data_IF_528514498245
#
_entry.id   IF_528514498245
#
_cell.length_a   1.000
_cell.length_b   1.000
_cell.length_c   1.000
_cell.angle_alpha   90.00
_cell.angle_beta   90.00
_cell.angle_gamma   90.00
#
_symmetry.space_group_name_H-M   'P 1'
#
loop_
_entity.id
_entity.type
_entity.pdbx_description
1 polymer ?
#
# COMPACT_ATOMS: atom_id res chain seq x y z
N UNK A 1 11.31 -20.17 -7.98
CA UNK A 1 10.05 -19.52 -7.49
C UNK A 1 9.27 -18.07 -8.23
N UNK A 2 8.36 -17.69 -8.16
CA UNK A 2 7.77 -16.76 -8.79
C UNK A 2 7.64 -15.90 -7.56
N UNK A 3 8.11 -14.05 -7.16
CA UNK A 3 7.52 -13.23 -6.96
C UNK A 3 6.90 -12.55 -7.00
N UNK A 4 5.32 -11.64 -6.66
CA UNK A 4 5.02 -10.82 -6.91
C UNK A 4 5.72 -9.51 -5.98
N UNK A 5 5.86 -7.98 -6.27
CA UNK A 5 6.12 -7.64 -5.29
C UNK A 5 5.21 -5.96 -5.61
N UNK A 6 4.85 -5.56 -4.56
CA UNK A 6 3.76 -4.30 -4.54
C UNK A 6 5.20 -3.35 -3.77
N UNK A 7 6.03 -2.53 -5.04
CA UNK A 7 6.64 -1.24 -4.34
C UNK A 7 6.13 0.11 -4.86
N UNK A 8 5.71 0.43 -3.76
CA UNK A 8 5.46 2.15 -3.36
C UNK A 8 6.48 2.93 -3.64
N UNK A 9 6.18 3.18 -5.15
CA UNK A 9 7.21 4.41 -5.70
C UNK A 9 7.03 6.24 -5.47
N UNK A 10 5.81 6.50 -4.57
CA UNK A 10 5.52 7.90 -4.51
C UNK A 10 6.58 8.48 -3.52
N UNK A 11 7.77 7.65 -3.21
CA UNK A 11 8.76 8.67 -2.46
C UNK A 11 9.89 7.95 -3.32
N UNK A 12 10.27 7.35 -3.93
CA UNK A 12 11.38 6.96 -4.93
C UNK A 12 11.76 7.81 -6.01
N UNK A 13 12.98 8.37 -6.51
CA UNK A 13 13.30 8.78 -7.86
C UNK A 13 12.48 7.88 -8.87
N UNK A 14 11.84 8.11 -9.41
CA UNK A 14 10.98 7.42 -10.41
C UNK A 14 12.11 6.86 -11.84
N UNK A 15 13.09 7.59 -12.00
CA UNK A 15 14.06 6.88 -13.05
C UNK A 15 14.98 6.29 -12.85
N UNK A 16 15.25 5.62 -11.14
CA UNK A 16 16.00 5.10 -9.93
C UNK A 16 16.29 3.60 -10.84
N UNK A 17 16.72 2.74 -11.66
CA UNK A 17 17.10 1.45 -12.34
C UNK A 17 17.52 0.56 -10.64
N UNK A 18 16.44 -0.25 -10.23
CA UNK A 18 15.93 -1.25 -8.96
C UNK A 18 16.60 -2.96 -9.69
N UNK A 19 17.79 -2.53 -8.56
CA UNK A 19 18.62 -4.31 -8.85
C UNK A 19 18.00 -5.07 -7.29
N UNK A 20 17.87 -6.71 -7.69
CA UNK A 20 17.34 -7.09 -6.60
C UNK A 20 18.18 -8.61 -6.33
N UNK A 21 18.62 -8.83 -5.39
CA UNK A 21 19.25 -10.08 -5.03
C UNK A 21 18.71 -10.80 -3.66
N UNK A 22 18.83 -11.51 -3.73
CA UNK A 22 18.08 -12.89 -2.65
C UNK A 22 18.28 -13.87 -2.10
N UNK A 23 18.47 -14.30 -0.98
CA UNK A 23 19.27 -14.88 -0.17
C UNK A 23 18.29 -16.04 0.51
N UNK A 24 18.33 -17.38 0.82
CA UNK A 24 17.97 -18.18 1.24
C UNK A 24 18.65 -17.97 2.97
N UNK A 25 17.72 -17.59 4.20
CA UNK A 25 18.59 -17.95 5.14
C UNK A 25 18.89 -18.64 5.53
N UNK A 26 18.78 -19.90 5.28
CA UNK A 26 19.58 -21.20 5.87
C UNK A 26 20.86 -21.10 5.26
N UNK A 27 21.04 -21.28 4.19
CA UNK A 27 22.20 -20.34 3.28
C UNK A 27 22.98 -19.15 3.12
N UNK A 28 22.82 -18.46 3.85
CA UNK A 28 23.13 -16.82 3.24
C UNK A 28 24.87 -16.53 2.61
N UNK A 29 25.20 -17.48 2.42
CA UNK A 29 26.58 -17.42 1.65
C UNK A 29 26.32 -17.79 0.31
N UNK A 30 25.31 -17.89 0.20
CA UNK A 30 24.71 -17.84 -1.55
C UNK A 30 24.02 -17.47 -1.39
N UNK A 31 23.85 -16.38 -2.95
CA UNK A 31 22.55 -15.59 -3.31
C UNK A 31 22.33 -16.33 -4.73
N UNK A 32 21.08 -16.26 -4.06
CA UNK A 32 20.09 -16.95 -5.25
C UNK A 32 19.56 -16.06 -6.98
N UNK A 33 20.00 -16.21 -7.55
CA UNK A 33 19.92 -15.55 -9.01
C UNK A 33 18.39 -15.16 -9.24
N UNK A 34 18.20 -13.99 -9.41
CA UNK A 34 16.73 -12.92 -9.60
C UNK A 34 16.86 -12.50 -10.94
N UNK A 35 15.58 -12.92 -11.91
CA UNK A 35 15.49 -12.36 -12.98
C UNK A 35 14.15 -11.47 -12.39
N UNK A 36 14.09 -10.20 -13.17
CA UNK A 36 12.99 -9.58 -13.22
C UNK A 36 11.88 -10.23 -14.88
N UNK A 37 10.82 -10.25 -14.49
CA UNK A 37 9.79 -11.05 -16.06
C UNK A 37 9.27 -9.94 -16.38
N UNK A 38 8.57 -8.84 -14.99
CA UNK A 38 7.89 -8.25 -15.83
C UNK A 38 7.83 -6.85 -14.43
N UNK A 39 7.38 -5.38 -14.85
CA UNK A 39 7.61 -4.46 -14.47
C UNK A 39 6.07 -3.64 -15.48
N UNK A 40 5.82 -3.46 -13.94
CA UNK A 40 4.51 -1.84 -14.11
C UNK A 40 4.76 -1.02 -13.18
N UNK A 41 4.17 0.73 -12.95
CA UNK A 41 4.43 1.54 -11.86
C UNK A 41 4.64 0.82 -10.64
N UNK A 42 4.09 -0.18 -10.05
CA UNK A 42 3.87 -0.19 -8.92
C UNK A 42 3.96 -1.98 -8.53
N UNK A 43 4.72 -2.51 -9.27
CA UNK A 43 4.45 -3.85 -9.03
C UNK A 43 5.21 -4.17 -10.22
N UNK A 44 6.40 -5.63 -9.38
CA UNK A 44 7.51 -6.12 -9.66
C UNK A 44 7.45 -7.67 -9.96
N UNK A 45 7.31 -8.41 -10.90
CA UNK A 45 7.19 -9.78 -10.66
C UNK A 45 8.67 -10.74 -11.23
N UNK A 46 9.48 -10.97 -10.52
CA UNK A 46 10.64 -11.56 -10.07
C UNK A 46 10.67 -13.35 -10.07
N UNK A 47 11.60 -13.77 -10.85
CA UNK A 47 11.74 -15.29 -10.86
C UNK A 47 13.70 -15.84 -9.98
N UNK A 48 13.30 -15.91 -8.88
CA UNK A 48 14.12 -16.14 -8.21
C UNK A 48 14.67 -17.93 -8.48
N UNK A 49 15.92 -18.26 -9.12
CA UNK A 49 16.37 -19.33 -9.13
C UNK A 49 17.11 -20.29 -7.97
N UNK A 50 17.17 -21.32 -8.08
CA UNK A 50 17.49 -22.35 -7.22
C UNK A 50 16.44 -21.89 -5.92
N UNK A 51 15.50 -21.69 -5.87
CA UNK A 51 15.04 -21.72 -4.09
C UNK A 51 14.58 -22.95 -3.81
N UNK A 52 15.44 -23.59 -2.73
CA UNK A 52 14.69 -25.30 -1.78
C UNK A 52 13.38 -25.16 -1.96
N UNK A 53 12.28 -25.87 -2.27
CA UNK A 53 10.76 -26.36 -1.90
C UNK A 53 10.16 -26.21 -0.95
N UNK A 54 11.51 -26.13 0.41
CA UNK A 54 11.01 -26.10 1.65
C UNK A 54 11.51 -24.99 2.30
N UNK A 55 12.13 -23.89 1.62
CA UNK A 55 12.86 -22.88 2.33
C UNK A 55 11.88 -22.67 3.44
N UNK A 56 12.74 -21.98 4.53
CA UNK A 56 11.80 -21.24 5.97
C UNK A 56 11.55 -19.83 5.66
N UNK A 57 12.89 -18.98 5.36
CA UNK A 57 12.39 -17.78 4.79
C UNK A 57 14.09 -17.26 3.89
N UNK A 58 13.08 -16.31 3.13
CA UNK A 58 13.97 -16.14 1.63
C UNK A 58 14.07 -14.30 1.89
N UNK A 59 15.20 -13.44 2.37
CA UNK A 59 15.39 -12.80 2.09
C UNK A 59 15.70 -12.38 0.84
N UNK A 60 15.33 -10.96 0.51
CA UNK A 60 15.42 -10.13 -0.72
C UNK A 60 15.78 -8.74 -0.56
N UNK A 61 17.46 -8.35 -1.17
CA UNK A 61 17.58 -6.69 -1.07
C UNK A 61 16.87 -5.98 -1.96
N UNK A 62 16.50 -4.85 -1.95
CA UNK A 62 16.19 -4.33 -2.78
C UNK A 62 17.04 -2.94 -3.23
N UNK A 63 18.03 -2.96 -4.02
CA UNK A 63 19.33 -1.97 -4.57
C UNK A 63 19.17 -1.18 -5.56
N UNK A 64 19.17 0.07 -5.33
CA UNK A 64 19.62 1.48 -6.40
C UNK A 64 20.63 1.07 -6.96
N UNK A 65 20.68 0.59 -8.60
CA UNK A 65 21.77 0.93 -9.58
C UNK A 65 22.46 2.41 -9.61
N UNK A 66 23.11 2.46 -8.99
CA UNK A 66 24.54 3.62 -9.06
C UNK A 66 24.63 3.65 -10.21
N UNK A 67 24.00 4.15 -11.71
CA UNK A 67 24.88 4.37 -12.90
C UNK A 67 26.00 5.46 -12.96
N UNK A 68 27.08 5.22 -12.23
CA UNK A 68 28.09 5.98 -12.44
C UNK A 68 29.25 5.35 -13.17
N UNK A 69 29.00 5.17 -14.17
CA UNK A 69 30.14 4.65 -15.54
C UNK A 69 30.85 6.28 -16.15
N UNK A 70 31.04 7.33 -15.59
CA UNK A 70 31.47 8.27 -16.16
C UNK A 70 32.54 9.42 -15.38
N UNK A 71 33.66 8.26 -14.68
CA UNK A 71 34.35 9.12 -13.77
C UNK A 71 35.17 8.18 -13.66
N UNK A 72 36.09 7.51 -14.48
CA UNK A 72 37.29 6.83 -14.68
C UNK A 72 38.23 7.79 -14.32
N UNK A 73 38.95 8.02 -13.13
CA UNK A 73 40.04 8.81 -13.72
C UNK A 73 40.99 7.59 -12.41
N UNK A 74 41.80 6.96 -13.30
CA UNK A 74 42.60 5.47 -12.51
C UNK A 74 43.22 5.79 -11.25
N UNK A 75 43.38 7.08 -10.25
CA UNK A 75 44.30 7.18 -9.15
C UNK A 75 43.50 7.29 -7.65
N UNK A 76 42.33 7.09 -7.49
CA UNK A 76 41.68 6.70 -6.41
C UNK A 76 41.04 5.17 -5.99
N UNK A 77 42.19 4.68 -5.49
CA UNK A 77 41.68 2.79 -4.93
C UNK A 77 40.46 3.58 -3.46
N UNK A 78 39.45 3.73 -3.56
CA UNK A 78 38.95 3.83 -2.39
C UNK A 78 37.46 2.71 -3.16
N UNK A 79 37.20 1.57 -1.86
CA UNK A 79 36.66 0.49 -2.04
C UNK A 79 35.11 0.57 -1.52
N UNK A 80 34.35 1.80 -2.22
CA UNK A 80 33.01 2.18 -1.89
C UNK A 80 31.98 2.27 -2.89
N UNK A 81 31.92 1.41 -3.78
CA UNK A 81 31.09 1.14 -4.72
C UNK A 81 29.81 -0.30 -4.64
N UNK A 82 29.40 0.17 -3.04
CA UNK A 82 28.25 -0.72 -2.47
C UNK A 82 26.85 0.03 -2.91
N UNK A 83 26.13 -0.72 -3.79
CA UNK A 83 24.89 -0.34 -4.19
C UNK A 83 24.35 0.10 -2.76
N UNK A 84 23.63 1.17 -2.34
CA UNK A 84 22.72 1.60 -1.53
C UNK A 84 21.83 0.47 -1.16
N UNK A 85 21.59 -0.24 -0.61
CA UNK A 85 20.10 -0.77 0.06
C UNK A 85 19.45 0.08 0.25
N UNK A 86 18.29 -0.04 -0.14
CA UNK A 86 16.95 0.53 -0.25
C UNK A 86 16.12 0.08 0.59
N UNK A 87 16.04 -1.39 0.80
CA UNK A 87 15.12 -1.94 1.71
C UNK A 87 15.15 -3.39 1.30
N UNK A 88 15.25 -4.26 2.57
CA UNK A 88 14.62 -5.74 2.26
C UNK A 88 14.25 -6.44 2.80
N UNK A 89 12.93 -7.19 2.47
CA UNK A 89 11.91 -7.71 2.01
C UNK A 89 12.43 -9.35 2.57
N UNK A 90 11.73 -9.75 3.61
CA UNK A 90 11.47 -11.06 4.23
C UNK A 90 10.06 -11.92 3.63
N UNK A 91 10.52 -13.08 3.00
CA UNK A 91 8.95 -14.04 2.43
C UNK A 91 9.39 -15.16 3.56
N UNK A 92 8.71 -14.97 4.54
CA UNK A 92 8.09 -16.79 5.34
C UNK A 92 7.07 -17.58 4.43
N UNK A 93 7.78 -18.96 4.26
CA UNK A 93 6.91 -19.90 3.46
C UNK A 93 6.14 -20.20 3.97
N UNK A 94 5.71 -20.24 5.34
CA UNK A 94 4.30 -20.01 5.86
C UNK A 94 3.51 -18.95 6.39
N UNK A 95 3.85 -18.01 5.75
CA UNK A 95 2.55 -16.86 5.50
C UNK A 95 2.71 -16.29 3.77
N UNK A 96 3.61 -16.89 2.78
CA UNK A 96 3.15 -16.62 1.68
C UNK A 96 2.04 -17.46 0.57
N UNK A 97 1.68 -16.74 0.05
CA UNK A 97 0.42 -17.27 -0.61
C UNK A 97 1.53 -18.41 -2.05
N UNK A 98 1.60 -19.67 -2.36
CA UNK A 98 2.74 -20.39 -2.96
C UNK A 98 1.42 -20.99 -4.38
N UNK A 99 1.68 -20.37 -5.21
CA UNK A 99 1.20 -20.23 -6.60
C UNK A 99 2.23 -21.67 -7.20
N UNK A 100 1.75 -22.75 -7.35
CA UNK A 100 2.40 -23.48 -7.60
C UNK A 100 2.38 -23.77 -9.51
N UNK A 101 1.34 -22.87 -9.69
CA UNK A 101 0.74 -22.88 -11.41
C UNK A 101 1.12 -21.57 -12.47
N UNK A 102 2.00 -20.63 -11.31
CA UNK A 102 2.59 -19.82 -12.36
C UNK A 102 3.98 -20.43 -12.37
N UNK A 103 3.92 -20.40 -14.25
CA UNK A 103 5.14 -20.48 -15.12
C UNK A 103 5.95 -19.81 -15.57
N UNK A 104 7.02 -19.35 -15.78
CA UNK A 104 8.14 -18.76 -16.49
C UNK A 104 7.35 -17.89 -17.97
N UNK A 105 6.22 -18.81 -18.52
CA UNK A 105 5.83 -18.45 -19.91
C UNK A 105 4.43 -17.78 -19.52
N UNK A 106 4.41 -16.19 -19.74
CA UNK A 106 3.43 -15.64 -20.17
C UNK A 106 3.64 -14.28 -19.96
N UNK A 107 4.01 -13.37 -20.69
CA UNK A 107 3.94 -11.39 -20.08
C UNK A 107 2.60 -11.41 -19.77
N UNK A 108 1.67 -11.72 -20.23
CA UNK A 108 0.11 -11.30 -20.49
C UNK A 108 -0.58 -12.22 -19.00
N UNK A 109 -0.43 -13.37 -18.72
CA UNK A 109 -0.11 -13.65 -17.64
C UNK A 109 0.04 -13.00 -16.37
N UNK A 110 1.41 -12.59 -16.32
CA UNK A 110 1.74 -11.57 -14.83
C UNK A 110 0.85 -10.37 -15.33
N UNK A 111 0.46 -9.40 -16.31
CA UNK A 111 -0.38 -8.36 -16.58
C UNK A 111 -1.41 -8.64 -15.84
N UNK A 112 -2.55 -9.78 -16.02
CA UNK A 112 -3.35 -9.94 -15.63
C UNK A 112 -3.48 -10.45 -13.77
N UNK A 113 -2.31 -11.00 -13.18
CA UNK A 113 -2.08 -11.52 -12.10
C UNK A 113 -2.09 -10.01 -11.42
N UNK A 114 -1.38 -9.27 -11.55
CA UNK A 114 -0.59 -7.67 -11.20
C UNK A 114 -2.45 -6.91 -11.39
N UNK A 115 -2.59 -6.77 -12.37
CA UNK A 115 -4.40 -6.14 -12.24
C UNK A 115 -5.25 -7.00 -11.14
N UNK A 116 -5.45 -8.41 -11.17
CA UNK A 116 -6.38 -9.06 -10.09
C UNK A 116 -6.05 -8.32 -8.61
N UNK A 117 -4.58 -8.40 -8.52
CA UNK A 117 -3.89 -8.02 -6.99
C UNK A 117 -4.45 -6.64 -6.63
N UNK A 118 -4.09 -5.50 -8.03
CA UNK A 118 -4.45 -4.58 -7.59
C UNK A 118 -5.81 -4.44 -7.62
N UNK A 119 -7.01 -5.02 -7.80
CA UNK A 119 -8.52 -5.04 -7.70
C UNK A 119 -8.86 -5.53 -6.54
N UNK A 120 -7.88 -6.88 -6.02
CA UNK A 120 -8.39 -7.01 -4.39
C UNK A 120 -8.41 -6.10 -3.52
N UNK A 121 -6.53 -5.06 -3.50
CA UNK A 121 -6.53 -4.34 -2.81
C UNK A 121 -7.26 -2.64 -2.80
N UNK A 122 -7.81 -2.54 -4.26
CA UNK A 122 -8.74 -1.35 -4.28
C UNK A 122 -10.04 -1.93 -3.54
N UNK A 123 -10.54 -3.28 -3.71
CA UNK A 123 -11.78 -3.85 -3.05
C UNK A 123 -12.05 -3.27 -1.51
N UNK A 124 -10.05 -3.90 -1.11
CA UNK A 124 -10.06 -4.03 0.91
C UNK A 124 -10.07 -2.34 1.26
N UNK A 125 -9.50 -1.53 0.15
CA UNK A 125 -9.41 0.02 0.62
C UNK A 125 -10.84 0.59 0.49
N UNK A 126 -11.61 0.40 -0.90
CA UNK A 126 -13.21 0.92 -0.70
C UNK A 126 -13.56 0.05 0.92
N UNK A 127 -13.45 -0.84 1.18
CA UNK A 127 -14.27 -1.40 2.28
C UNK A 127 -13.80 -1.00 3.71
N UNK A 128 -12.49 -0.27 3.51
CA UNK A 128 -11.70 0.72 4.88
C UNK A 128 -12.95 1.43 4.90
N UNK A 129 -12.60 2.65 3.83
CA UNK A 129 -13.15 3.97 3.54
C UNK A 129 -14.86 3.87 3.93
N UNK A 130 -15.45 2.64 3.52
CA UNK A 130 -16.78 2.42 3.93
C UNK A 130 -17.16 2.50 5.19
N UNK A 131 -16.29 1.37 5.80
CA UNK A 131 -16.20 1.53 7.60
C UNK A 131 -16.11 2.46 8.22
N UNK A 132 -14.96 3.33 8.08
CA UNK A 132 -14.43 4.84 8.04
C UNK A 132 -15.86 5.95 8.71
N UNK A 133 -16.34 5.84 7.23
CA UNK A 133 -17.71 6.80 6.73
C UNK A 133 -18.67 6.08 8.03
N UNK A 134 -18.68 4.67 7.84
CA UNK A 134 -20.02 4.01 8.73
C UNK A 134 -19.56 4.57 10.20
N UNK A 135 -18.26 4.46 10.81
CA UNK A 135 -18.26 5.00 12.14
C UNK A 135 -18.25 5.95 12.63
N UNK A 136 -17.66 7.16 11.82
CA UNK A 136 -18.10 8.84 12.07
C UNK A 136 -19.97 8.95 11.69
N UNK A 137 -20.81 8.14 10.56
CA UNK A 137 -21.93 8.52 10.91
C UNK A 137 -22.37 7.87 12.30
N UNK A 138 -21.98 7.21 12.63
CA UNK A 138 -22.40 6.42 14.11
C UNK A 138 -21.95 7.48 15.50
N UNK A 139 -20.87 7.76 15.26
CA UNK A 139 -20.42 9.40 15.98
C UNK A 139 -21.03 10.71 15.96
N UNK A 140 -21.21 10.92 14.85
CA UNK A 140 -22.51 12.03 14.62
C UNK A 140 -23.63 11.93 15.60
N UNK A 141 -24.45 11.02 14.93
CA UNK A 141 -25.43 10.25 15.50
C UNK A 141 -25.70 10.44 16.75
N UNK A 142 -24.37 10.14 17.96
CA UNK A 142 -24.34 9.98 19.28
C UNK A 142 -23.71 11.37 19.66
N UNK A 143 -23.59 12.35 18.79
CA UNK A 143 -23.27 13.37 18.92
C UNK A 143 -24.41 14.67 19.27
N UNK A 144 -25.02 14.34 18.45
CA UNK A 144 -26.44 14.97 17.72
C UNK A 144 -27.23 14.97 19.04
N UNK A 145 -27.70 13.43 19.52
CA UNK A 145 -28.67 12.87 20.72
C UNK A 145 -27.56 13.32 22.18
N UNK A 146 -26.39 13.86 22.20
CA UNK A 146 -25.69 14.93 23.48
C UNK A 146 -25.94 16.19 23.03
N UNK A 147 -26.19 16.70 21.93
CA UNK A 147 -26.56 18.24 21.80
C UNK A 147 -28.28 18.11 22.29
N UNK A 148 -28.82 17.76 21.69
CA UNK A 148 -31.00 16.99 22.49
C UNK A 148 -30.73 17.29 23.76
N UNK A 149 -29.76 16.69 24.56
CA UNK A 149 -29.64 16.53 26.21
C UNK A 149 -29.48 17.94 26.39
N UNK A 150 -28.35 18.08 25.93
CA UNK A 150 -27.74 19.40 26.34
C UNK A 150 -28.68 20.80 26.48
N UNK A 151 -29.61 20.81 25.26
CA UNK A 151 -30.35 21.78 24.83
C UNK A 151 -31.54 21.81 25.93
N UNK A 152 -31.80 20.45 26.45
CA UNK A 152 -33.45 20.49 27.21
C UNK A 152 -32.34 20.58 29.06
N UNK A 153 -31.36 20.20 29.40
CA UNK A 153 -30.57 20.89 30.16
C UNK A 153 -30.79 22.39 30.80
N UNK A 154 -30.38 22.70 29.18
CA UNK A 154 -30.72 24.72 29.35
C UNK A 154 -31.58 25.16 29.71
N UNK A 155 -32.71 24.56 29.70
CA UNK A 155 -34.31 24.77 29.61
C UNK A 155 -34.32 25.29 31.22
N UNK A 156 -33.45 24.30 31.97
CA UNK A 156 -33.36 24.24 33.36
C UNK A 156 -32.60 24.18 34.01
N UNK A 157 -31.44 25.26 33.70
CA UNK A 157 -29.97 25.77 34.49
C UNK A 157 -29.37 27.04 34.81
N UNK A 158 -29.50 27.52 35.75
CA UNK A 158 -28.89 28.52 35.98
C UNK A 158 -27.87 29.60 35.25
N UNK A 159 -27.91 30.78 35.28
CA UNK A 159 -27.35 31.56 34.53
C UNK A 159 -25.67 30.81 34.44
N UNK A 160 -25.03 31.02 35.44
CA UNK A 160 -23.67 30.12 35.33
C UNK A 160 -23.48 28.75 34.24
N UNK A 161 -24.56 27.86 34.69
CA UNK A 161 -24.45 26.57 34.20
C UNK A 161 -25.03 26.72 32.56
N UNK A 162 -25.91 27.35 32.70
CA UNK A 162 -26.25 27.60 31.05
C UNK A 162 -24.68 28.25 30.40
N UNK A 163 -23.96 28.96 30.79
CA UNK A 163 -22.49 29.55 30.21
C UNK A 163 -21.56 28.34 29.74
N UNK A 164 -22.01 27.51 30.84
CA UNK A 164 -21.09 26.12 30.96
C UNK A 164 -21.21 24.96 29.40
N UNK A 165 -23.04 25.11 29.98
CA UNK A 165 -23.71 24.41 28.68
C UNK A 165 -23.56 25.01 27.77
N UNK A 166 -23.40 26.21 27.01
CA UNK A 166 -23.52 26.39 25.73
C UNK A 166 -22.22 26.08 25.49
N UNK A 167 -21.08 26.35 26.11
CA UNK A 167 -19.61 26.18 25.95
C UNK A 167 -19.41 25.18 25.24
N UNK A 168 -19.89 23.55 26.32
CA UNK A 168 -19.96 22.22 25.50
C UNK A 168 -20.64 22.02 24.68
N UNK A 169 -22.27 22.59 24.28
CA UNK A 169 -22.58 22.80 22.40
C UNK A 169 -22.24 22.59 21.37
N UNK A 170 -21.36 24.28 21.83
CA UNK A 170 -20.33 24.70 20.68
C UNK A 170 -19.33 23.84 20.05
N UNK A 171 -18.71 22.97 21.56
CA UNK A 171 -17.71 21.79 21.08
C UNK A 171 -18.03 21.25 20.30
N UNK A 172 -19.14 20.34 20.49
CA UNK A 172 -19.73 19.33 20.36
C UNK A 172 -20.03 19.42 18.47
N UNK A 173 -20.96 20.75 18.16
CA UNK A 173 -20.98 21.52 16.94
C UNK A 173 -19.54 21.38 15.91
N UNK A 174 -18.54 21.86 16.66
CA UNK A 174 -17.44 21.99 16.08
C UNK A 174 -16.55 20.82 15.76
N UNK A 175 -16.96 19.54 16.56
CA UNK A 175 -16.65 18.42 16.36
C UNK A 175 -17.66 17.86 15.31
N UNK A 176 -18.78 17.90 14.95
CA UNK A 176 -19.63 17.65 14.07
C UNK A 176 -19.16 17.92 12.78
N UNK A 177 -19.31 19.34 12.46
CA UNK A 177 -18.41 20.06 11.22
C UNK A 177 -17.03 19.39 10.84
N UNK A 178 -16.17 18.97 11.74
CA UNK A 178 -14.89 18.55 11.59
C UNK A 178 -15.20 16.82 11.08
N UNK A 179 -15.78 16.66 11.52
CA UNK A 179 -16.33 14.52 11.18
C UNK A 179 -17.00 14.81 9.68
N UNK A 180 -18.28 16.12 9.64
CA UNK A 180 -18.82 16.34 8.53
C UNK A 180 -17.56 16.19 7.46
N UNK A 181 -16.88 17.07 7.45
CA UNK A 181 -15.46 17.35 6.52
C UNK A 181 -14.61 15.88 5.99
N UNK A 182 -14.29 15.57 7.16
CA UNK A 182 -13.54 14.21 7.18
C UNK A 182 -14.31 13.34 6.66
N UNK A 183 -15.55 12.89 6.76
CA UNK A 183 -16.14 11.89 5.39
C UNK A 183 -16.78 12.04 4.79
N UNK A 184 -16.27 13.48 4.52
CA UNK A 184 -16.52 13.97 2.87
C UNK A 184 -15.68 13.63 2.20
N UNK A 185 -14.35 13.74 2.84
CA UNK A 185 -12.79 13.57 2.24
C UNK A 185 -12.86 11.85 2.30
N UNK A 186 -13.43 11.01 2.68
CA UNK A 186 -13.22 9.80 2.80
C UNK A 186 -14.41 9.13 1.68
N UNK A 187 -15.29 10.01 1.88
CA UNK A 187 -16.17 9.28 0.63
C UNK A 187 -15.64 9.80 -1.15
N UNK A 188 -15.03 10.83 -1.46
CA UNK A 188 -14.15 11.09 -1.87
C UNK A 188 -12.86 10.49 -2.59
N UNK A 189 -12.49 9.94 -1.81
CA UNK A 189 -11.32 8.67 -1.26
C UNK A 189 -11.88 7.55 -1.78
N UNK A 190 -12.49 6.96 -1.45
CA UNK A 190 -13.64 5.55 -1.68
C UNK A 190 -14.21 6.05 -3.30
N UNK A 191 -14.52 7.01 -4.11
CA UNK A 191 -14.66 7.17 -5.21
C UNK A 191 -13.45 7.39 -6.36
N UNK A 192 -12.30 7.66 -5.63
CA UNK A 192 -11.43 7.37 -6.85
C UNK A 192 -10.57 6.11 -6.84
N UNK A 193 -10.59 5.44 -5.93
CA UNK A 193 -10.84 3.55 -5.71
C UNK A 193 -11.61 3.37 -6.59
N UNK A 194 -13.14 3.83 -6.48
CA UNK A 194 -13.87 3.00 -7.44
C UNK A 194 -13.64 3.40 -9.45
N UNK A 195 -13.37 4.81 -9.56
CA UNK A 195 -13.13 4.65 -11.16
C UNK A 195 -11.54 4.29 -11.29
N UNK A 196 -10.94 3.74 -10.35
CA UNK A 196 -9.63 3.65 -10.85
C UNK A 196 -9.68 2.28 -11.19
N UNK A 197 -10.66 1.24 -9.54
CA UNK A 197 -11.47 -0.30 -10.41
C UNK A 197 -11.99 -0.27 -11.55
N UNK A 198 -12.67 0.69 -11.67
CA UNK A 198 -13.69 0.75 -13.69
C UNK A 198 -12.40 0.91 -14.43
N UNK A 199 -11.56 1.80 -14.44
CA UNK A 199 -10.39 1.64 -15.53
C UNK A 199 -9.50 0.47 -15.24
N UNK A 200 -9.47 -0.36 -14.48
CA UNK A 200 -8.38 -1.55 -14.19
C UNK A 200 -9.86 -3.04 -14.76
N UNK A 201 -11.15 -2.95 -14.60
CA UNK A 201 -11.91 -3.91 -15.53
C UNK A 201 -12.00 -3.78 -17.08
N UNK A 202 -11.64 -2.56 -17.32
CA UNK A 202 -11.88 -2.14 -18.84
C UNK A 202 -10.51 -2.44 -19.79
N UNK A 203 -9.74 -2.15 -18.97
CA UNK A 203 -7.81 -2.62 -19.09
C UNK A 203 -8.30 -4.50 -19.14
N UNK A 204 -8.58 -5.01 -18.33
CA UNK A 204 -8.80 -6.50 -18.05
C UNK A 204 -9.75 -6.98 -19.31
N UNK A 205 -10.91 -6.19 -19.47
CA UNK A 205 -11.96 -6.69 -20.68
C UNK A 205 -11.21 -6.29 -22.28
N UNK A 206 -10.93 -5.21 -22.31
CA UNK A 206 -9.63 -4.98 -23.51
C UNK A 206 -9.19 -6.36 -23.87
N UNK A 207 -8.04 -6.97 -22.98
CA UNK A 207 -7.11 -7.40 -22.78
C UNK A 207 -8.10 -9.29 -23.43
N UNK A 208 -8.86 -9.23 -22.59
CA UNK A 208 -9.54 -10.81 -22.98
C UNK A 208 -9.75 -10.77 -24.70
N UNK A 209 -10.67 -9.78 -25.40
CA UNK A 209 -10.73 -9.75 -26.45
C UNK A 209 -10.33 -9.64 -27.86
N UNK A 210 -8.81 -9.53 -27.59
CA UNK A 210 -7.61 -9.21 -28.54
C UNK A 210 -7.06 -10.81 -29.10
#
# INVERSE_FOLDING_TARGET
MIATLHIDRSQADRNAETTFAAQDRANPQEELPVTMLYEDRDYVVLHIDNVDPSFEVIGMDILEETTDESLLDPDETSDDNIPAELARIYADHREVDVDESMTIEDTNRYEQHVLQLEMDRLEEEQQDHRQVVENMEERIEELEQELVDIEADILYSTEDEEVELESEHSQIESEIDGLETDMENEKESYQVAQEEQEMIEEQMEMASDG
#
